data_IF_065888714143
#
_entry.id   IF_065888714143
#
_cell.length_a   1.000
_cell.length_b   1.000
_cell.length_c   1.000
_cell.angle_alpha   90.00
_cell.angle_beta   90.00
_cell.angle_gamma   90.00
#
_symmetry.space_group_name_H-M   'P 1'
#
loop_
_entity.id
_entity.type
_entity.pdbx_description
1 polymer ?
#
# COMPACT_ATOMS: atom_id res chain seq x y z
N UNK A 1 2.47 -29.46 -8.78
CA UNK A 1 4.02 -29.20 -9.09
C UNK A 1 4.85 -30.07 -8.19
N UNK A 2 6.04 -31.02 -8.06
CA UNK A 2 6.01 -31.90 -7.31
C UNK A 2 7.31 -30.91 -6.75
N UNK A 3 6.99 -30.61 -5.31
CA UNK A 3 7.64 -29.88 -4.53
C UNK A 3 8.79 -30.70 -4.17
N UNK A 4 10.20 -30.67 -4.91
CA UNK A 4 11.53 -31.30 -4.05
C UNK A 4 11.49 -31.06 -2.77
N UNK A 5 11.61 -32.13 -1.71
CA UNK A 5 11.87 -31.57 -0.31
C UNK A 5 13.24 -31.13 -0.41
N UNK A 6 13.29 -30.12 -0.45
CA UNK A 6 14.64 -29.09 0.20
C UNK A 6 14.98 -29.83 1.67
N UNK A 7 15.89 -30.38 1.72
CA UNK A 7 16.47 -30.89 3.05
C UNK A 7 17.12 -29.60 3.74
N UNK A 8 15.95 -28.94 4.52
CA UNK A 8 16.15 -27.78 5.23
C UNK A 8 17.04 -27.61 6.31
N UNK A 9 17.67 -29.23 7.27
CA UNK A 9 18.88 -29.25 7.54
C UNK A 9 20.11 -28.66 7.46
N UNK A 10 19.88 -29.55 6.34
CA UNK A 10 21.42 -29.18 5.43
C UNK A 10 21.28 -27.84 5.10
N UNK A 11 20.59 -27.12 4.11
CA UNK A 11 20.46 -25.78 3.38
C UNK A 11 20.47 -25.12 4.92
N UNK A 12 19.71 -25.19 6.05
CA UNK A 12 20.09 -24.42 6.93
C UNK A 12 21.61 -24.00 7.66
N UNK A 13 22.52 -25.58 7.52
CA UNK A 13 24.10 -25.51 7.53
C UNK A 13 24.78 -25.25 6.68
N UNK A 14 24.50 -24.98 5.75
CA UNK A 14 25.08 -24.61 4.52
C UNK A 14 24.92 -23.08 4.50
N UNK A 15 23.68 -22.65 4.86
CA UNK A 15 23.60 -21.04 4.39
C UNK A 15 24.33 -20.29 5.92
N UNK A 16 24.46 -20.84 7.10
CA UNK A 16 25.35 -20.75 8.51
C UNK A 16 26.67 -20.24 8.09
N UNK A 17 27.26 -20.90 6.68
CA UNK A 17 28.86 -21.31 6.38
C UNK A 17 28.76 -19.63 5.09
N UNK A 18 27.53 -19.62 4.64
CA UNK A 18 27.14 -18.61 3.61
C UNK A 18 27.10 -17.41 3.73
N UNK A 19 26.59 -17.10 4.40
CA UNK A 19 25.78 -15.50 5.18
C UNK A 19 26.96 -14.77 5.63
N UNK A 20 28.18 -15.12 6.29
CA UNK A 20 29.08 -14.42 6.11
C UNK A 20 30.09 -15.21 7.36
N UNK A 21 31.15 -15.32 6.88
CA UNK A 21 32.56 -15.75 7.23
C UNK A 21 32.99 -15.55 8.60
N UNK A 22 32.54 -14.19 8.70
CA UNK A 22 32.90 -13.24 10.21
C UNK A 22 31.80 -12.37 10.79
N UNK A 23 30.87 -13.04 10.65
CA UNK A 23 29.52 -12.75 11.90
C UNK A 23 30.17 -12.97 13.45
N UNK A 24 29.46 -12.68 14.36
CA UNK A 24 29.54 -12.80 15.50
C UNK A 24 28.70 -13.96 15.79
N UNK A 25 29.38 -14.93 16.87
CA UNK A 25 28.34 -16.10 17.27
C UNK A 25 26.86 -16.28 17.03
N UNK A 26 26.84 -14.46 18.47
CA UNK A 26 25.66 -14.46 18.55
C UNK A 26 24.61 -14.04 17.35
N UNK A 27 24.92 -13.41 16.18
CA UNK A 27 24.60 -12.81 15.28
C UNK A 27 24.17 -14.19 14.59
N UNK A 28 25.09 -15.42 14.16
CA UNK A 28 25.03 -16.37 13.60
C UNK A 28 23.98 -17.34 14.02
N UNK A 29 23.37 -17.10 15.21
CA UNK A 29 22.34 -17.99 16.09
C UNK A 29 21.19 -17.39 16.18
N UNK A 30 21.17 -16.30 15.76
CA UNK A 30 19.76 -15.40 15.43
C UNK A 30 19.31 -15.48 14.25
N UNK A 31 20.57 -15.61 13.23
CA UNK A 31 20.18 -15.54 11.74
C UNK A 31 19.53 -17.25 11.28
N UNK A 32 20.05 -18.09 12.19
CA UNK A 32 19.55 -19.56 11.93
C UNK A 32 18.49 -19.43 12.80
N UNK A 33 17.93 -19.47 13.97
CA UNK A 33 16.79 -19.15 14.42
C UNK A 33 15.38 -18.23 13.24
N UNK A 34 15.78 -17.56 12.58
CA UNK A 34 15.41 -17.03 11.16
C UNK A 34 14.53 -17.24 10.17
N UNK A 35 15.75 -18.21 9.64
CA UNK A 35 15.57 -19.11 9.12
C UNK A 35 15.31 -20.06 8.86
N UNK A 36 15.23 -20.93 10.55
CA UNK A 36 14.39 -22.08 10.40
C UNK A 36 13.07 -21.63 10.22
N UNK A 37 12.18 -20.61 10.85
CA UNK A 37 10.73 -19.58 10.91
C UNK A 37 10.77 -19.54 9.64
N UNK A 38 11.43 -18.96 8.64
CA UNK A 38 10.55 -18.95 7.67
C UNK A 38 11.36 -19.85 6.54
N UNK A 39 11.91 -21.48 6.45
CA UNK A 39 12.13 -22.27 5.93
C UNK A 39 11.34 -22.54 4.75
N UNK A 40 9.76 -22.68 5.38
CA UNK A 40 8.30 -23.09 4.49
C UNK A 40 8.61 -22.24 3.12
N UNK A 41 9.05 -21.02 3.13
CA UNK A 41 9.57 -19.95 2.21
C UNK A 41 10.65 -20.23 1.09
N UNK A 42 11.88 -21.06 1.41
CA UNK A 42 12.74 -21.08 0.92
C UNK A 42 12.42 -21.57 -0.37
N UNK A 43 11.39 -22.71 -0.39
CA UNK A 43 11.50 -22.81 -2.28
C UNK A 43 10.82 -21.67 -3.43
N UNK A 44 10.57 -20.80 -2.70
CA UNK A 44 10.26 -19.39 -3.33
C UNK A 44 11.37 -18.34 -3.38
N UNK A 45 12.06 -18.44 -2.34
CA UNK A 45 13.25 -17.26 -2.00
C UNK A 45 14.01 -18.01 -2.61
N UNK A 46 15.05 -18.90 -2.58
CA UNK A 46 15.77 -19.67 -2.84
C UNK A 46 15.95 -20.86 -3.84
N UNK A 47 14.60 -21.60 -4.09
CA UNK A 47 14.62 -22.74 -5.38
C UNK A 47 15.37 -22.08 -6.42
N UNK A 48 15.21 -23.31 -7.24
CA UNK A 48 15.97 -23.36 -8.74
C UNK A 48 14.86 -22.84 -9.51
N UNK A 49 13.44 -22.36 -9.29
CA UNK A 49 12.62 -21.95 -10.30
C UNK A 49 12.10 -19.87 -9.57
N UNK A 50 12.84 -19.79 -9.07
CA UNK A 50 12.36 -18.76 -8.18
C UNK A 50 13.09 -17.19 -8.34
N UNK A 51 14.03 -16.89 -9.21
CA UNK A 51 14.65 -16.12 -10.11
C UNK A 51 13.72 -15.02 -10.51
N UNK A 52 12.07 -15.26 -11.35
CA UNK A 52 11.21 -14.89 -11.33
C UNK A 52 10.38 -14.16 -10.80
N UNK A 53 10.51 -14.56 -9.27
CA UNK A 53 9.99 -14.37 -7.82
C UNK A 53 10.03 -13.15 -7.55
N UNK A 54 9.68 -11.78 -7.37
CA UNK A 54 10.23 -10.34 -6.74
C UNK A 54 9.35 -10.62 -4.97
N UNK A 55 8.46 -10.67 -5.15
CA UNK A 55 7.66 -10.48 -3.52
C UNK A 55 6.97 -11.85 -2.95
N UNK A 56 6.98 -11.91 -1.78
CA UNK A 56 6.13 -13.01 -1.30
C UNK A 56 5.44 -12.13 -0.13
N UNK A 57 4.13 -12.32 -0.32
CA UNK A 57 3.53 -12.16 0.99
C UNK A 57 2.77 -13.07 1.68
N UNK A 58 1.84 -13.04 3.14
CA UNK A 58 1.30 -13.48 3.98
C UNK A 58 0.53 -12.63 4.31
N UNK A 59 -0.68 -12.55 4.56
CA UNK A 59 -1.73 -11.82 4.44
C UNK A 59 -2.72 -12.39 5.81
N UNK A 60 -2.53 -14.22 6.10
CA UNK A 60 -3.26 -14.64 6.78
C UNK A 60 -2.33 -16.31 7.03
N UNK A 61 -2.29 -16.40 8.39
CA UNK A 61 -1.71 -17.95 8.46
C UNK A 61 -2.11 -18.84 7.54
N UNK A 62 -1.13 -19.90 7.19
CA UNK A 62 -1.23 -20.83 5.48
C UNK A 62 -1.58 -20.81 4.96
N UNK A 63 -1.84 -18.95 4.51
CA UNK A 63 -1.97 -18.36 3.13
C UNK A 63 -0.86 -17.54 2.11
N UNK A 64 0.05 -18.08 1.72
CA UNK A 64 1.19 -17.47 1.08
C UNK A 64 0.83 -17.16 -0.74
N UNK A 65 1.30 -15.83 -0.75
CA UNK A 65 0.67 -15.46 -1.60
C UNK A 65 2.57 -15.07 -2.17
N UNK A 66 2.30 -14.79 -3.43
CA UNK A 66 4.05 -14.97 -4.45
C UNK A 66 3.74 -14.38 -5.94
N UNK A 67 4.63 -13.33 -5.88
CA UNK A 67 4.40 -12.49 -7.34
C UNK A 67 5.31 -12.98 -7.80
N UNK A 68 5.08 -13.44 -9.53
CA UNK A 68 5.64 -14.08 -10.01
C UNK A 68 5.58 -12.95 -11.63
N UNK A 69 6.42 -12.66 -12.36
CA UNK A 69 6.01 -11.62 -13.64
C UNK A 69 4.82 -10.75 -13.32
N UNK A 70 4.84 -9.97 -12.05
CA UNK A 70 3.65 -8.82 -11.97
C UNK A 70 2.78 -9.73 -11.89
N UNK A 71 2.24 -11.19 -11.58
CA UNK A 71 1.00 -11.86 -11.06
C UNK A 71 0.95 -12.67 -9.77
N UNK A 72 0.19 -12.42 -8.72
CA UNK A 72 -0.02 -12.98 -7.47
C UNK A 72 -0.56 -13.93 -7.45
N UNK A 73 0.13 -15.37 -7.20
CA UNK A 73 -0.21 -16.56 -7.38
C UNK A 73 -0.26 -17.22 -5.49
N UNK A 74 -1.38 -17.43 -5.44
CA UNK A 74 -1.97 -17.93 -3.69
C UNK A 74 -1.81 -19.18 -3.61
N UNK A 75 -1.01 -19.63 -2.78
CA UNK A 75 -0.51 -20.89 -2.31
C UNK A 75 -1.02 -21.43 -0.76
N UNK A 76 -1.50 -22.53 -0.46
CA UNK A 76 -1.79 -23.33 1.11
C UNK A 76 -0.59 -23.85 1.28
N UNK A 77 0.34 -23.27 2.74
CA UNK A 77 0.75 -23.91 3.02
C UNK A 77 0.80 -24.20 4.94
N UNK A 78 0.76 -25.03 5.35
CA UNK A 78 0.09 -24.84 6.80
C UNK A 78 0.65 -24.65 7.79
N UNK A 79 2.38 -25.36 7.14
CA UNK A 79 3.32 -24.62 8.61
C UNK A 79 3.78 -23.05 8.99
N UNK A 80 2.81 -22.77 7.87
CA UNK A 80 3.18 -20.95 7.86
C UNK A 80 1.95 -20.65 9.16
N UNK A 81 1.61 -21.16 10.47
CA UNK A 81 1.08 -20.69 10.98
C UNK A 81 1.18 -19.56 11.68
N UNK A 82 0.02 -18.85 12.61
CA UNK A 82 -0.21 -17.73 13.15
C UNK A 82 1.29 -17.96 14.13
N UNK A 83 1.22 -18.76 15.11
CA UNK A 83 2.64 -18.94 16.16
C UNK A 83 4.38 -18.71 14.89
N UNK A 84 4.44 -19.76 14.04
CA UNK A 84 4.73 -19.74 13.01
C UNK A 84 5.83 -18.57 12.79
N UNK A 85 4.53 -17.74 12.35
CA UNK A 85 4.60 -16.20 11.43
C UNK A 85 5.29 -14.89 12.86
N UNK A 86 5.02 -15.18 14.09
CA UNK A 86 4.84 -14.51 14.97
C UNK A 86 6.78 -14.99 15.67
N UNK A 87 6.63 -16.18 15.45
CA UNK A 87 8.04 -16.49 15.83
C UNK A 87 9.02 -16.00 14.56
N UNK A 88 9.03 -15.75 13.35
CA UNK A 88 9.57 -15.46 12.26
C UNK A 88 10.13 -13.66 12.14
N UNK A 89 8.74 -13.06 12.96
CA UNK A 89 9.12 -11.68 13.13
C UNK A 89 9.82 -11.38 14.21
N UNK A 90 9.61 -12.46 15.01
CA UNK A 90 10.62 -12.24 16.29
C UNK A 90 11.96 -12.82 16.72
N UNK A 91 12.04 -13.84 15.78
CA UNK A 91 13.63 -14.22 15.44
C UNK A 91 14.18 -13.02 14.28
N UNK A 92 13.38 -12.35 13.14
CA UNK A 92 13.51 -10.78 12.36
C UNK A 92 14.01 -9.56 13.08
N UNK A 93 13.34 -9.66 14.53
CA UNK A 93 13.48 -8.73 15.01
C UNK A 93 14.86 -8.55 15.93
N UNK A 94 14.89 -9.56 16.41
CA UNK A 94 16.31 -10.14 17.41
C UNK A 94 17.88 -10.06 16.01
N UNK A 95 17.46 -10.73 15.50
CA UNK A 95 19.05 -10.58 14.50
C UNK A 95 18.63 -8.98 13.97
N UNK A 96 17.95 -8.32 13.77
CA UNK A 96 18.50 -6.91 13.39
C UNK A 96 18.18 -5.94 14.55
N UNK A 97 18.37 -6.57 15.83
CA UNK A 97 18.38 -5.79 17.05
C UNK A 97 17.72 -4.59 17.46
N UNK A 98 15.95 -5.09 17.08
CA UNK A 98 14.96 -4.43 16.74
C UNK A 98 14.05 -5.20 17.78
N UNK A 99 12.71 -5.01 18.24
CA UNK A 99 11.53 -5.33 19.23
C UNK A 99 10.63 -5.64 17.89
N UNK A 100 9.65 -6.40 18.33
CA UNK A 100 8.82 -7.01 17.78
C UNK A 100 7.56 -7.46 18.55
N UNK A 101 6.57 -7.03 18.96
CA UNK A 101 5.90 -7.29 19.99
C UNK A 101 4.84 -6.40 19.83
N UNK A 102 3.44 -6.78 20.98
CA UNK A 102 2.45 -5.97 21.09
C UNK A 102 2.40 -4.30 21.40
N UNK A 103 3.82 -4.20 21.45
CA UNK A 103 4.08 -2.40 21.75
C UNK A 103 4.90 -2.39 20.51
N UNK A 104 5.24 -3.08 20.13
CA UNK A 104 6.17 -2.25 19.12
C UNK A 104 5.74 -3.40 17.95
N UNK A 105 4.18 -3.43 17.39
CA UNK A 105 3.56 -4.21 16.32
C UNK A 105 4.43 -4.25 14.78
N UNK A 106 4.86 -3.09 14.49
CA UNK A 106 5.68 -3.05 13.23
C UNK A 106 7.08 -2.62 13.04
N UNK A 107 7.56 -4.11 12.13
CA UNK A 107 9.12 -4.08 11.87
C UNK A 107 9.53 -3.76 10.50
N UNK A 108 10.76 -3.58 10.02
CA UNK A 108 11.07 -3.03 8.93
C UNK A 108 12.22 -3.88 8.89
N UNK A 109 12.43 -4.65 8.16
CA UNK A 109 14.38 -5.30 8.03
C UNK A 109 14.55 -5.77 7.18
N UNK A 110 16.10 -6.20 7.29
CA UNK A 110 16.50 -6.66 5.94
C UNK A 110 16.72 -7.95 6.26
N UNK A 111 16.19 -9.22 5.92
CA UNK A 111 16.68 -10.67 6.43
C UNK A 111 18.73 -11.19 5.82
N UNK A 112 19.04 -12.07 6.28
CA UNK A 112 20.09 -12.36 5.96
C UNK A 112 20.68 -12.53 4.85
N UNK A 113 20.16 -12.88 3.55
CA UNK A 113 20.16 -12.77 2.29
C UNK A 113 20.02 -11.13 1.57
N UNK A 114 19.74 -9.99 2.50
CA UNK A 114 19.45 -8.58 1.82
C UNK A 114 18.24 -8.85 1.33
N UNK A 115 17.09 -9.75 1.09
CA UNK A 115 16.23 -9.48 1.29
C UNK A 115 15.15 -8.81 1.73
N UNK A 116 14.68 -7.52 1.94
CA UNK A 116 13.67 -6.53 3.10
C UNK A 116 12.80 -7.17 3.30
N UNK A 117 12.17 -7.17 4.45
CA UNK A 117 10.92 -7.57 5.08
C UNK A 117 10.15 -6.83 5.80
N UNK A 118 8.74 -6.53 5.73
CA UNK A 118 8.04 -5.65 6.62
C UNK A 118 7.15 -6.98 7.76
N UNK A 119 6.92 -7.06 8.75
CA UNK A 119 5.86 -7.63 9.50
C UNK A 119 4.96 -6.70 10.62
N UNK A 120 3.60 -7.01 10.38
CA UNK A 120 3.11 -6.49 11.02
C UNK A 120 1.99 -7.46 11.56
N UNK A 121 1.69 -7.18 13.51
CA UNK A 121 1.16 -8.09 13.80
C UNK A 121 0.05 -6.97 14.74
N UNK A 122 -1.01 -7.59 15.04
CA UNK A 122 -1.73 -6.88 16.09
C UNK A 122 -1.46 -6.39 17.36
N UNK A 123 -1.81 -5.43 17.53
CA UNK A 123 -2.81 -4.83 17.50
C UNK A 123 -2.59 -3.64 15.94
N UNK A 124 -1.75 -3.66 15.38
CA UNK A 124 -1.46 -2.98 13.86
C UNK A 124 -2.32 -3.29 12.70
N UNK A 125 -2.77 -4.60 12.89
CA UNK A 125 -3.32 -5.63 11.57
C UNK A 125 -4.67 -6.21 12.95
N UNK A 126 -5.51 -7.14 11.65
CA UNK A 126 -6.45 -7.72 12.12
C UNK A 126 -6.08 -9.15 13.46
N UNK A 127 -6.61 -9.32 14.39
CA UNK A 127 -6.54 -10.37 15.19
C UNK A 127 -6.62 -11.62 14.70
N UNK A 128 -5.26 -12.83 15.52
CA UNK A 128 -4.91 -13.72 14.95
C UNK A 128 -4.77 -13.73 13.33
N UNK A 129 -3.83 -12.31 13.22
CA UNK A 129 -3.38 -12.61 11.45
C UNK A 129 -1.66 -11.69 11.53
N UNK A 130 -0.61 -12.01 10.52
CA UNK A 130 0.77 -11.60 10.68
C UNK A 130 0.48 -10.86 9.27
N UNK A 131 0.60 -9.41 8.89
CA UNK A 131 0.75 -9.20 7.14
C UNK A 131 3.12 -9.48 7.47
N UNK A 132 3.04 -10.19 6.72
CA UNK A 132 4.59 -10.38 6.33
C UNK A 132 4.78 -10.10 4.61
N UNK A 133 5.52 -9.19 4.63
CA UNK A 133 5.48 -9.16 2.72
C UNK A 133 7.41 -9.40 2.97
N UNK A 134 8.03 -9.69 2.11
CA UNK A 134 9.52 -10.17 1.77
C UNK A 134 9.59 -9.62 0.14
N UNK A 135 10.63 -9.06 0.20
CA UNK A 135 11.05 -8.54 -1.24
C UNK A 135 12.71 -8.56 -1.65
N UNK A 136 12.22 -9.56 -2.86
CA UNK A 136 13.52 -9.88 -3.16
C UNK A 136 14.87 -9.24 -3.64
N UNK A 137 16.12 -9.10 -3.53
CA UNK A 137 16.57 -8.42 -4.80
C UNK A 137 16.40 -8.76 -5.95
N UNK A 138 16.39 -8.57 -6.88
CA UNK A 138 17.33 -8.58 -8.03
C UNK A 138 18.28 -8.90 -8.43
N UNK A 139 19.18 -9.80 -9.03
CA UNK A 139 20.58 -10.27 -8.82
C UNK A 139 20.78 -10.29 -10.89
N UNK A 140 19.30 -10.17 -11.45
CA UNK A 140 19.48 -10.30 -12.80
C UNK A 140 20.06 -8.56 -13.53
N UNK A 141 20.85 -8.74 -14.08
CA UNK A 141 21.24 -7.53 -15.27
C UNK A 141 20.90 -8.03 -16.54
N UNK A 142 19.76 -7.47 -16.70
CA UNK A 142 19.33 -7.18 -18.22
C UNK A 142 20.19 -6.14 -18.78
N UNK A 143 20.64 -7.19 -20.19
CA UNK A 143 21.64 -6.23 -21.30
C UNK A 143 20.73 -5.02 -21.65
N UNK A 144 20.66 -3.60 -22.33
CA UNK A 144 19.74 -2.75 -22.82
C UNK A 144 19.32 -2.95 -23.99
N UNK A 145 19.90 -3.73 -24.87
CA UNK A 145 19.56 -4.47 -25.97
C UNK A 145 18.69 -5.83 -25.88
N UNK A 146 18.39 -5.81 -25.08
CA UNK A 146 17.45 -6.80 -24.39
C UNK A 146 15.83 -6.19 -24.00
N UNK A 147 15.97 -4.81 -23.54
CA UNK A 147 14.83 -4.24 -23.35
C UNK A 147 14.45 -3.70 -24.71
N UNK A 148 15.29 -3.41 -25.56
CA UNK A 148 14.96 -2.69 -26.91
C UNK A 148 14.65 -3.83 -28.04
N UNK A 149 14.76 -5.02 -28.03
CA UNK A 149 14.57 -6.28 -28.36
C UNK A 149 12.82 -6.46 -28.33
N UNK A 150 12.69 -6.32 -26.85
CA UNK A 150 11.35 -7.06 -25.97
C UNK A 150 10.48 -6.06 -26.48
N UNK A 151 10.96 -4.54 -27.13
CA UNK A 151 9.47 -3.51 -27.32
C UNK A 151 9.30 -2.67 -25.94
N UNK A 152 10.35 -2.88 -24.56
CA UNK A 152 10.30 -2.07 -23.53
C UNK A 152 9.75 -0.58 -23.67
N UNK A 153 10.02 0.47 -25.49
CA UNK A 153 10.59 1.77 -25.63
C UNK A 153 9.30 1.75 -26.39
N UNK A 154 8.41 1.07 -26.30
CA UNK A 154 7.35 1.34 -27.74
C UNK A 154 6.22 2.19 -27.08
N UNK A 155 6.25 2.09 -25.41
CA UNK A 155 5.15 2.86 -25.08
C UNK A 155 5.68 3.98 -24.75
N UNK A 156 6.87 4.68 -25.24
CA UNK A 156 7.42 6.02 -24.98
C UNK A 156 6.72 7.40 -25.72
N UNK A 157 6.20 8.15 -24.81
CA UNK A 157 5.54 9.12 -25.15
C UNK A 157 6.16 10.30 -25.26
N UNK A 158 6.02 11.57 -26.01
CA UNK A 158 6.86 12.96 -25.51
C UNK A 158 6.12 13.19 -24.24
N UNK A 159 6.04 14.18 -23.26
CA UNK A 159 5.83 14.90 -22.55
C UNK A 159 4.70 16.03 -23.01
N UNK A 160 3.63 15.77 -22.87
CA UNK A 160 2.33 16.84 -23.39
C UNK A 160 1.73 17.95 -22.60
N UNK A 161 1.44 19.10 -23.02
CA UNK A 161 1.28 20.08 -22.37
C UNK A 161 -0.41 20.09 -22.63
N UNK A 162 -0.74 18.82 -22.74
CA UNK A 162 -2.11 18.79 -22.84
C UNK A 162 -2.67 17.87 -21.71
N UNK A 163 -4.09 17.28 -21.30
CA UNK A 163 -4.04 16.39 -20.60
C UNK A 163 -4.69 14.98 -20.96
N UNK A 164 -4.68 13.57 -20.36
CA UNK A 164 -4.25 12.30 -20.92
C UNK A 164 -5.14 12.25 -21.51
N UNK A 165 -5.49 10.96 -22.66
CA UNK A 165 -6.73 10.57 -23.07
C UNK A 165 -7.57 9.76 -22.27
N UNK A 166 -7.11 9.62 -21.35
CA UNK A 166 -7.99 8.73 -19.99
C UNK A 166 -8.51 10.58 -19.19
N UNK A 167 -7.90 11.50 -19.02
CA UNK A 167 -8.49 12.34 -18.71
C UNK A 167 -9.30 13.25 -19.01
N UNK A 168 -9.38 13.12 -20.48
CA UNK A 168 -10.67 13.40 -21.72
C UNK A 168 -11.49 12.65 -21.50
N UNK A 169 -11.75 11.39 -21.52
CA UNK A 169 -13.09 10.31 -21.01
C UNK A 169 -13.49 10.74 -19.97
N UNK A 170 -12.65 11.15 -19.30
CA UNK A 170 -13.58 11.03 -17.57
C UNK A 170 -14.32 12.66 -17.50
N UNK A 171 -13.33 13.62 -18.52
CA UNK A 171 -14.25 15.02 -18.43
C UNK A 171 -15.46 14.72 -19.43
N UNK A 172 -15.31 14.15 -20.16
CA UNK A 172 -16.23 13.90 -21.11
C UNK A 172 -17.73 13.22 -20.64
N UNK A 173 -18.01 12.72 -19.65
CA UNK A 173 -18.46 11.33 -19.19
C UNK A 173 -18.92 12.32 -17.54
N UNK A 174 -18.06 13.21 -16.96
CA UNK A 174 -18.72 14.22 -16.26
C UNK A 174 -19.54 15.02 -16.69
N UNK A 175 -18.92 15.94 -17.99
CA UNK A 175 -19.61 16.62 -18.56
C UNK A 175 -21.10 16.22 -19.33
N UNK A 176 -21.02 15.09 -19.78
CA UNK A 176 -22.35 14.72 -19.96
C UNK A 176 -23.11 13.83 -18.66
N UNK A 177 -22.82 14.49 -17.47
CA UNK A 177 -23.63 14.50 -16.20
C UNK A 177 -23.84 12.66 -16.14
N UNK A 178 -23.15 11.47 -16.46
CA UNK A 178 -23.00 10.29 -16.70
C UNK A 178 -21.78 9.91 -15.06
N UNK A 179 -22.62 10.23 -13.47
CA UNK A 179 -21.63 10.12 -12.47
C UNK A 179 -21.24 8.86 -11.95
N UNK A 180 -21.88 8.19 -12.60
CA UNK A 180 -21.91 6.30 -11.99
C UNK A 180 -20.83 6.19 -13.02
N UNK A 181 -20.43 6.69 -14.63
CA UNK A 181 -20.04 5.86 -15.49
C UNK A 181 -18.32 6.00 -14.90
N UNK A 182 -18.34 8.00 -14.94
CA UNK A 182 -17.09 8.54 -14.77
C UNK A 182 -16.64 7.97 -13.57
N UNK A 183 -17.51 7.50 -11.92
CA UNK A 183 -16.51 6.87 -10.48
C UNK A 183 -16.47 5.94 -11.34
N UNK A 184 -16.74 5.16 -11.79
CA UNK A 184 -16.19 3.27 -12.42
C UNK A 184 -14.84 3.39 -13.08
N UNK A 185 -14.86 4.86 -14.03
CA UNK A 185 -13.84 4.43 -14.71
C UNK A 185 -12.61 5.36 -14.10
N UNK A 186 -13.11 6.22 -12.92
CA UNK A 186 -12.05 7.20 -12.32
C UNK A 186 -11.38 5.76 -11.36
N UNK A 187 -12.66 5.14 -10.83
CA UNK A 187 -11.22 4.07 -10.04
C UNK A 187 -10.45 3.22 -10.87
N UNK A 188 -11.18 2.65 -11.69
CA UNK A 188 -10.45 1.67 -12.70
C UNK A 188 -8.44 2.18 -13.23
N UNK A 189 -9.07 3.76 -13.69
CA UNK A 189 -8.12 4.62 -14.21
C UNK A 189 -6.98 4.56 -12.76
N UNK A 190 -6.88 4.37 -11.78
CA UNK A 190 -6.14 4.70 -10.69
C UNK A 190 -6.35 5.76 -10.25
N UNK A 191 -7.36 6.62 -9.80
CA UNK A 191 -7.40 8.17 -9.53
C UNK A 191 -8.01 8.53 -8.00
N UNK A 192 -7.08 9.40 -8.03
CA UNK A 192 -7.00 9.28 -5.92
C UNK A 192 -8.44 9.97 -5.82
N UNK A 193 -9.10 10.00 -5.35
CA UNK A 193 -10.55 9.70 -4.52
C UNK A 193 -10.99 10.48 -3.84
N UNK A 194 -11.37 11.54 -2.93
CA UNK A 194 -11.83 12.12 -1.73
C UNK A 194 -13.10 12.26 -1.60
N UNK A 195 -14.09 11.57 -0.42
CA UNK A 195 -15.32 11.38 -0.89
C UNK A 195 -14.99 12.20 1.00
N UNK A 196 -16.15 13.47 0.47
CA UNK A 196 -16.12 14.21 1.64
C UNK A 196 -17.83 14.78 1.74
N UNK A 197 -17.62 15.13 3.03
CA UNK A 197 -19.72 15.39 3.77
C UNK A 197 -19.30 15.79 5.21
N UNK A 198 -20.77 15.20 5.36
CA UNK A 198 -21.34 15.48 7.47
C UNK A 198 -21.08 14.22 7.55
N UNK A 199 -21.31 14.06 9.22
CA UNK A 199 -21.32 12.97 9.82
C UNK A 199 -22.92 12.58 9.53
N UNK A 200 -22.78 10.77 9.26
CA UNK A 200 -24.15 10.77 8.59
C UNK A 200 -24.50 11.21 6.81
N UNK A 201 -23.61 11.34 6.65
CA UNK A 201 -23.93 11.40 5.07
C UNK A 201 -23.33 10.29 3.93
N UNK A 202 -23.23 9.14 4.93
CA UNK A 202 -23.35 8.32 3.77
C UNK A 202 -21.51 8.19 3.42
N UNK A 203 -20.60 8.21 3.77
CA UNK A 203 -19.36 8.46 3.27
C UNK A 203 -18.68 7.31 3.07
N UNK A 204 -18.67 6.46 4.13
CA UNK A 204 -18.07 4.92 4.18
C UNK A 204 -19.21 4.17 3.72
N UNK A 205 -19.97 4.01 3.49
CA UNK A 205 -21.24 3.07 2.50
C UNK A 205 -20.54 3.55 1.14
N UNK A 206 -20.21 4.72 0.35
CA UNK A 206 -20.01 4.77 -0.71
C UNK A 206 -18.76 4.52 -0.89
N UNK A 207 -17.89 4.51 -0.36
CA UNK A 207 -16.60 4.40 -0.23
C UNK A 207 -16.55 2.44 -0.43
N UNK A 208 -17.13 2.19 0.25
CA UNK A 208 -17.49 0.38 0.00
C UNK A 208 -17.69 0.21 -1.19
N UNK A 209 -18.96 0.96 -1.57
CA UNK A 209 -19.63 0.42 -3.14
C UNK A 209 -18.37 1.04 -4.01
N UNK A 210 -17.26 2.04 -4.08
CA UNK A 210 -16.26 2.16 -4.67
C UNK A 210 -15.09 0.96 -4.84
N UNK A 211 -14.89 0.57 -3.52
CA UNK A 211 -13.96 -0.53 -3.33
C UNK A 211 -14.14 -1.64 -4.13
N UNK A 212 -15.31 -1.76 -4.22
CA UNK A 212 -15.87 -3.53 -5.29
C UNK A 212 -15.95 -2.94 -6.72
N UNK A 213 -15.30 -1.76 -6.76
CA UNK A 213 -14.91 -1.60 -8.55
C UNK A 213 -13.48 -1.84 -9.02
N UNK A 214 -12.32 -1.78 -7.71
CA UNK A 214 -10.61 -2.31 -7.48
C UNK A 214 -10.81 -3.73 -8.78
N UNK A 215 -10.08 -3.67 -9.85
CA UNK A 215 -9.78 -5.25 -9.66
C UNK A 215 -9.39 -6.35 -8.65
N UNK A 216 -9.97 -7.16 -9.09
CA UNK A 216 -9.89 -8.42 -8.16
C UNK A 216 -8.60 -8.70 -7.68
N UNK A 217 -8.03 -8.46 -8.29
CA UNK A 217 -6.50 -8.70 -8.66
C UNK A 217 -5.24 -8.07 -7.69
N UNK A 218 -6.05 -7.05 -7.71
CA UNK A 218 -5.30 -5.68 -6.97
C UNK A 218 -4.65 -6.37 -5.60
N UNK A 219 -3.81 -5.62 -5.18
CA UNK A 219 -3.12 -5.99 -3.74
C UNK A 219 -3.45 -4.80 -2.88
N UNK A 220 -4.61 -5.10 -1.81
CA UNK A 220 -5.42 -3.50 -1.15
C UNK A 220 -4.60 -3.64 0.16
N UNK A 221 -4.17 -2.54 0.53
CA UNK A 221 -3.83 -2.39 1.99
C UNK A 221 -4.92 -1.13 2.56
N UNK A 222 -5.79 -1.62 3.45
CA UNK A 222 -6.38 -0.61 4.43
C UNK A 222 -6.00 0.05 5.54
N UNK A 223 -6.51 1.20 5.75
CA UNK A 223 -5.44 1.73 7.29
C UNK A 223 -7.23 2.06 7.89
N UNK A 224 -7.31 1.83 8.91
CA UNK A 224 -8.63 1.97 9.83
C UNK A 224 -8.45 2.65 11.47
N UNK A 225 -8.93 3.21 11.85
CA UNK A 225 -9.46 3.49 13.36
C UNK A 225 -10.42 2.23 13.97
N UNK A 226 -11.05 2.07 13.02
CA UNK A 226 -12.36 1.22 12.89
C UNK A 226 -12.56 -0.17 12.28
N UNK A 227 -12.68 -1.19 12.38
CA UNK A 227 -12.94 -2.04 11.24
C UNK A 227 -13.78 -1.92 10.32
N UNK A 228 -14.08 -1.23 9.60
CA UNK A 228 -15.12 -1.00 8.74
C UNK A 228 -15.25 -1.04 6.85
N UNK A 229 -13.87 -0.88 6.66
CA UNK A 229 -13.86 -1.49 5.55
C UNK A 229 -13.49 -2.60 4.82
N UNK A 230 -14.99 -3.27 4.45
CA UNK A 230 -14.63 -4.89 3.71
C UNK A 230 -14.37 -5.03 2.10
N UNK A 231 -13.48 -5.78 2.24
CA UNK A 231 -12.93 -6.59 1.16
C UNK A 231 -13.38 -8.17 0.44
N UNK A 232 -14.81 -8.34 0.29
CA UNK A 232 -14.67 -9.95 0.35
C UNK A 232 -14.50 -10.25 -0.94
N UNK A 233 -14.56 -9.61 -2.23
CA UNK A 233 -13.87 -9.86 -3.19
C UNK A 233 -12.58 -10.11 -4.05
N UNK A 234 -11.70 -9.02 -3.14
CA UNK A 234 -10.34 -8.99 -2.81
C UNK A 234 -9.34 -10.20 -2.51
N UNK A 235 -8.89 -10.99 -2.66
CA UNK A 235 -8.31 -12.31 -1.68
C UNK A 235 -6.56 -11.75 -1.49
N UNK A 236 -6.48 -11.04 -1.83
CA UNK A 236 -4.83 -10.08 -1.42
C UNK A 236 -5.07 -8.61 -0.98
N UNK A 237 -5.47 -8.64 0.15
CA UNK A 237 -6.50 -7.49 0.84
C UNK A 237 -5.34 -7.63 2.48
N UNK A 238 -4.94 -6.72 3.18
CA UNK A 238 -4.79 -6.61 3.91
C UNK A 238 -5.19 -5.83 5.56
N UNK A 239 -6.03 -5.29 6.25
CA UNK A 239 -6.50 -4.25 7.03
C UNK A 239 -5.50 -3.92 8.31
N UNK A 240 -4.98 -2.98 8.14
CA UNK A 240 -3.97 -1.87 8.98
C UNK A 240 -5.47 -1.13 9.99
N UNK A 241 -4.87 -1.70 11.50
CA UNK A 241 -5.73 -0.87 12.44
C UNK A 241 -4.61 0.01 13.40
N UNK A 242 -5.76 1.60 13.80
CA UNK A 242 -4.27 2.64 14.88
C UNK A 242 -5.75 3.08 15.64
N UNK A 243 -5.53 2.89 16.98
CA UNK A 243 -5.92 4.07 18.15
C UNK A 243 -6.21 5.42 18.00
N UNK A 244 -7.42 5.73 17.67
CA UNK A 244 -7.71 7.11 17.01
C UNK A 244 -7.70 8.35 18.56
N UNK A 245 -8.24 7.46 19.52
CA UNK A 245 -8.37 7.50 21.19
C UNK A 245 -7.23 7.93 22.04
N UNK A 246 -6.13 7.52 21.79
CA UNK A 246 -5.18 6.87 22.80
C UNK A 246 -3.52 8.57 22.80
N UNK A 247 -4.31 9.08 23.58
CA UNK A 247 -2.42 10.16 24.12
C UNK A 247 -1.38 10.01 23.77
N UNK A 248 -1.04 8.61 23.52
CA UNK A 248 0.37 8.53 22.46
C UNK A 248 0.84 6.98 22.20
N UNK A 249 0.05 7.36 20.59
CA UNK A 249 -0.38 5.75 20.36
C UNK A 249 0.96 5.33 19.67
N UNK A 250 1.42 4.38 19.99
CA UNK A 250 2.06 3.33 19.36
C UNK A 250 2.40 3.20 17.52
N UNK A 251 0.88 3.61 17.93
CA UNK A 251 0.65 2.84 16.18
C UNK A 251 0.13 4.07 15.62
N UNK A 252 0.34 4.51 14.52
CA UNK A 252 0.04 5.84 14.10
C UNK A 252 -0.39 5.64 12.46
N UNK A 253 -1.29 6.53 11.99
CA UNK A 253 -1.54 6.48 10.75
C UNK A 253 -0.25 6.77 9.42
N UNK A 254 0.69 7.67 10.12
CA UNK A 254 1.58 7.79 9.53
C UNK A 254 2.98 6.88 9.44
N UNK A 255 2.87 6.11 10.47
CA UNK A 255 3.54 5.23 10.81
C UNK A 255 2.91 3.73 9.78
N UNK A 256 1.52 3.96 9.70
CA UNK A 256 0.91 2.54 8.83
C UNK A 256 1.21 3.34 7.56
N UNK A 257 0.88 4.19 7.37
CA UNK A 257 1.20 4.75 5.76
C UNK A 257 2.60 4.38 4.87
N UNK A 258 3.55 4.93 6.06
CA UNK A 258 5.08 4.78 5.36
C UNK A 258 5.10 3.35 5.52
N UNK A 259 4.59 1.91 6.15
CA UNK A 259 4.72 0.42 6.29
C UNK A 259 3.91 0.11 4.93
N UNK A 260 3.06 0.96 4.39
CA UNK A 260 2.34 0.29 3.03
C UNK A 260 3.65 0.14 2.14
N UNK A 261 4.35 1.47 2.22
CA UNK A 261 5.50 1.80 0.88
C UNK A 261 6.55 0.42 1.08
N UNK A 262 6.16 -0.70 1.71
CA UNK A 262 7.08 -1.78 2.08
C UNK A 262 6.45 -3.06 1.82
N UNK A 263 4.90 -3.01 1.66
CA UNK A 263 4.27 -4.41 1.45
C UNK A 263 3.60 -4.37 0.19
N UNK A 264 4.19 -4.02 -0.59
CA UNK A 264 3.92 -3.89 -2.15
C UNK A 264 2.32 -3.52 -2.81
N UNK A 265 1.84 -2.55 -2.20
CA UNK A 265 0.45 -2.22 -2.39
C UNK A 265 0.15 -2.11 -4.05
N UNK A 266 -1.19 -2.21 -5.07
CA UNK A 266 -1.29 -1.47 -5.70
C UNK A 266 -2.43 -0.55 -5.37
N UNK A 267 -2.91 -0.85 -4.25
CA UNK A 267 -4.35 0.45 -3.64
C UNK A 267 -3.43 0.75 -1.92
N UNK A 268 -3.82 1.65 -1.03
CA UNK A 268 -3.98 1.99 -0.43
C UNK A 268 -5.14 3.23 -0.41
N UNK A 269 -6.13 2.19 0.79
CA UNK A 269 -7.00 2.68 1.56
C UNK A 269 -7.24 3.27 2.92
N UNK A 270 -7.33 4.86 2.89
CA UNK A 270 -7.21 5.32 4.12
C UNK A 270 -8.50 5.37 4.47
N UNK A 271 -9.23 5.28 5.43
CA UNK A 271 -10.68 5.52 5.88
C UNK A 271 -11.38 6.50 5.75
N UNK A 272 -10.19 7.64 6.60
CA UNK A 272 -10.81 8.71 7.12
C UNK A 272 -9.19 9.93 7.17
N UNK A 273 -9.11 10.93 6.42
CA UNK A 273 -8.14 11.70 6.69
C UNK A 273 -8.80 12.69 7.93
N UNK A 274 -8.04 13.01 9.14
CA UNK A 274 -8.22 13.67 10.41
C UNK A 274 -7.35 14.87 10.53
N UNK A 275 -5.97 14.79 10.36
CA UNK A 275 -4.67 15.38 10.91
C UNK A 275 -3.84 15.24 10.38
N UNK A 276 -2.59 15.66 10.73
CA UNK A 276 -0.93 15.26 10.13
C UNK A 276 -0.76 14.18 9.33
N UNK A 277 -1.35 13.46 9.49
CA UNK A 277 -1.29 11.59 8.16
C UNK A 277 -1.34 12.19 6.95
N UNK A 278 -1.88 13.45 6.85
CA UNK A 278 -2.36 14.35 5.24
C UNK A 278 -1.18 14.20 4.58
N UNK A 279 -0.37 15.03 5.11
CA UNK A 279 1.11 15.19 4.43
C UNK A 279 1.64 14.02 4.40
N UNK A 280 1.65 13.14 4.85
CA UNK A 280 2.09 11.33 4.71
C UNK A 280 1.32 10.84 3.52
N UNK A 281 -0.17 10.66 3.91
CA UNK A 281 -0.98 10.45 2.24
C UNK A 281 -0.47 11.13 0.95
N UNK A 282 -0.72 12.22 1.10
CA UNK A 282 -0.12 13.37 -0.40
C UNK A 282 1.34 12.98 -1.07
N UNK A 283 2.27 12.52 0.17
CA UNK A 283 3.39 12.32 -0.50
C UNK A 283 3.48 10.68 -0.61
N UNK A 284 2.97 9.60 -0.59
CA UNK A 284 2.12 8.04 -1.16
C UNK A 284 1.52 8.10 -2.08
N UNK A 285 0.97 9.72 -2.27
CA UNK A 285 0.09 9.41 -3.75
C UNK A 285 0.75 9.72 -4.78
N UNK A 286 1.70 10.74 -4.49
CA UNK A 286 2.56 11.26 -5.15
C UNK A 286 3.63 10.36 -5.68
N UNK A 287 3.99 9.71 -5.00
CA UNK A 287 5.03 8.97 -5.08
C UNK A 287 4.88 7.45 -6.21
N UNK A 288 3.61 7.56 -6.95
CA UNK A 288 3.27 6.58 -7.78
C UNK A 288 2.64 5.33 -7.21
N UNK A 289 1.72 5.54 -6.13
CA UNK A 289 0.65 5.00 -5.42
C UNK A 289 -0.71 5.57 -5.80
N UNK A 290 -1.31 5.71 -6.93
CA UNK A 290 -2.20 6.38 -7.24
C UNK A 290 -3.46 5.05 -7.06
N UNK A 291 -4.81 5.58 -6.88
CA UNK A 291 -5.76 4.84 -6.85
C UNK A 291 -6.28 4.50 -5.63
N UNK A 292 -5.89 5.78 -4.66
CA UNK A 292 -6.13 6.04 -3.02
C UNK A 292 -7.76 6.23 -3.37
N UNK A 293 -8.68 5.65 -2.36
CA UNK A 293 -9.41 6.39 -1.83
C UNK A 293 -9.63 6.78 -0.26
N UNK A 294 -10.31 8.02 0.11
CA UNK A 294 -9.78 8.53 1.57
C UNK A 294 -11.41 8.88 1.47
N UNK A 295 -11.75 9.25 3.02
CA UNK A 295 -12.68 10.00 3.40
C UNK A 295 -12.20 11.41 4.05
N UNK A 296 -13.30 12.57 4.35
CA UNK A 296 -12.97 13.40 5.21
C UNK A 296 -14.36 14.29 5.44
N UNK A 297 -14.20 15.05 6.63
CA UNK A 297 -15.51 15.86 6.89
C UNK A 297 -14.92 17.46 6.14
N UNK A 298 -16.26 17.56 5.38
CA UNK A 298 -16.35 19.47 4.82
C UNK A 298 -17.91 19.49 4.28
N UNK A 299 -18.23 20.69 4.51
CA UNK A 299 -19.10 21.20 3.84
C UNK A 299 -19.31 21.39 2.55
N UNK A 300 -18.44 21.13 1.56
CA UNK A 300 -18.52 21.04 0.52
C UNK A 300 -16.90 20.77 -0.32
N UNK A 301 -16.93 21.62 -1.64
CA UNK A 301 -15.70 20.78 -2.07
C UNK A 301 -14.50 22.08 -2.12
N UNK A 302 -14.89 23.44 -2.05
CA UNK A 302 -14.06 24.42 -1.78
C UNK A 302 -12.90 24.43 -0.06
N UNK A 303 -14.21 23.44 1.02
CA UNK A 303 -13.53 23.63 2.35
C UNK A 303 -12.60 22.17 2.22
N UNK A 304 -12.96 21.66 1.55
CA UNK A 304 -12.21 19.93 1.11
C UNK A 304 -10.69 20.46 1.02
N UNK A 305 -10.04 21.36 -0.17
CA UNK A 305 -8.82 21.66 -0.13
C UNK A 305 -8.06 22.99 0.63
N UNK A 306 -9.24 23.77 1.87
CA UNK A 306 -8.85 24.47 2.28
C UNK A 306 -8.47 23.61 3.82
N UNK A 307 -9.25 22.26 4.24
CA UNK A 307 -9.11 21.60 5.11
C UNK A 307 -8.20 20.53 5.32
N UNK A 308 -7.68 20.06 4.27
CA UNK A 308 -6.36 19.32 3.67
C UNK A 308 -5.43 20.13 3.76
N UNK A 309 -5.37 21.89 3.38
CA UNK A 309 -4.08 22.34 3.75
C UNK A 309 -3.85 22.66 5.13
N UNK A 310 -4.52 22.72 5.98
CA UNK A 310 -4.77 22.63 7.08
C UNK A 310 -4.09 21.53 8.12
N UNK A 311 -4.55 20.46 7.53
CA UNK A 311 -4.08 19.08 8.13
C UNK A 311 -2.78 18.71 7.86
N UNK A 312 -2.32 19.74 6.33
CA UNK A 312 -0.90 19.11 5.61
C UNK A 312 -0.43 19.91 6.98
N UNK A 313 -0.31 21.53 7.05
CA UNK A 313 0.25 22.28 7.81
C UNK A 313 0.11 21.83 9.28
N UNK A 314 -0.71 20.92 9.59
CA UNK A 314 -0.34 20.34 11.19
C UNK A 314 0.61 19.15 11.13
N UNK A 315 1.42 18.57 9.86
CA UNK A 315 2.65 17.85 10.00
C UNK A 315 3.99 18.70 10.25
N UNK A 316 4.82 18.38 11.24
CA UNK A 316 6.00 19.24 11.23
C UNK A 316 6.52 19.56 10.02
N UNK A 317 6.89 18.36 8.90
CA UNK A 317 7.56 18.78 8.02
C UNK A 317 6.54 19.50 6.94
N UNK A 318 4.88 19.64 6.79
CA UNK A 318 4.17 20.29 6.24
C UNK A 318 4.39 21.93 6.79
N UNK A 319 5.31 22.54 7.75
CA UNK A 319 5.23 23.33 9.18
C UNK A 319 6.23 24.50 7.85
N UNK A 320 5.79 25.85 7.42
CA UNK A 320 6.82 26.46 7.16
C UNK A 320 6.92 26.27 5.46
N UNK A 321 6.28 25.38 5.25
CA UNK A 321 5.88 25.29 3.33
C UNK A 321 4.46 26.43 3.01
N UNK A 322 4.83 27.02 1.56
CA UNK A 322 4.66 28.10 1.47
C UNK A 322 2.74 27.62 0.71
N UNK A 323 1.96 28.19 1.41
CA UNK A 323 0.60 28.21 0.64
C UNK A 323 0.87 27.73 -0.79
N UNK A 324 1.10 28.67 -1.19
CA UNK A 324 0.88 27.88 -2.71
C UNK A 324 1.77 26.65 -3.19
N UNK A 325 2.62 25.71 -2.51
CA UNK A 325 3.15 25.11 -2.95
C UNK A 325 2.66 24.02 -2.12
N UNK A 326 2.09 23.93 -0.91
CA UNK A 326 0.82 23.11 -0.57
C UNK A 326 -0.73 23.00 -1.25
N UNK A 327 -1.20 23.93 -2.17
CA UNK A 327 -2.28 24.04 -2.97
C UNK A 327 -1.45 23.21 -4.24
N UNK A 328 -0.64 23.56 -4.80
CA UNK A 328 -0.09 23.15 -5.95
C UNK A 328 0.24 21.50 -5.69
N UNK A 329 1.22 20.90 -4.83
CA UNK A 329 0.59 19.51 -4.03
C UNK A 329 -0.25 19.00 -4.01
N UNK A 330 -1.85 19.62 -3.45
CA UNK A 330 -3.01 19.02 -3.20
C UNK A 330 -3.25 18.79 -4.52
N UNK A 331 -3.43 19.71 -5.43
CA UNK A 331 -4.34 19.30 -6.75
C UNK A 331 -2.79 18.20 -7.89
N UNK A 332 -2.02 18.35 -7.95
CA UNK A 332 -0.88 17.46 -8.25
C UNK A 332 -1.21 16.48 -8.01
N UNK A 333 -2.09 15.59 -6.61
CA UNK A 333 -2.26 14.49 -5.87
C UNK A 333 -3.54 14.37 -6.28
N UNK A 334 -4.43 15.12 -5.89
CA UNK A 334 -6.10 14.49 -6.20
C UNK A 334 -6.44 14.80 -7.15
N UNK A 335 -7.61 13.46 -7.56
CA UNK A 335 -8.07 13.37 -8.65
C UNK A 335 -9.72 14.13 -8.86
N UNK A 336 -10.27 13.69 -7.97
CA UNK A 336 -11.49 13.40 -7.61
C UNK A 336 -11.78 13.93 -5.94
N UNK A 337 -12.91 14.78 -6.09
CA UNK A 337 -13.13 15.03 -4.78
C UNK A 337 -14.85 14.93 -5.33
N UNK A 338 -15.63 14.28 -4.12
CA UNK A 338 -17.17 13.55 -4.06
C UNK A 338 -17.38 14.74 -3.24
N UNK A 339 -18.80 15.30 -3.13
CA UNK A 339 -19.11 16.01 -2.13
C UNK A 339 -20.93 15.38 -1.62
N UNK A 340 -20.77 14.90 -0.28
CA UNK A 340 -21.93 13.88 0.28
C UNK A 340 -22.74 14.52 1.18
N UNK A 341 -24.17 15.02 1.15
CA UNK A 341 -25.04 15.14 1.96
C UNK A 341 -25.84 14.42 2.25
N UNK A 342 -26.66 14.15 3.51
CA UNK A 342 -27.88 13.93 3.75
C UNK A 342 -29.01 14.93 4.12
N UNK A 343 -29.68 15.30 3.14
CA UNK A 343 -30.41 16.58 3.02
C UNK A 343 -31.91 16.02 3.68
N UNK A 344 -32.42 17.01 4.41
CA UNK A 344 -33.82 16.44 5.13
C UNK A 344 -34.86 16.11 3.97
N UNK A 345 -35.01 16.67 2.80
CA UNK A 345 -35.84 16.29 1.97
C UNK A 345 -36.03 15.08 1.16
N UNK A 346 -34.51 15.18 0.54
CA UNK A 346 -34.10 14.33 -0.62
C UNK A 346 -33.49 13.45 -0.31
N UNK A 347 -32.79 13.26 1.23
CA UNK A 347 -31.84 11.71 1.91
C UNK A 347 -30.58 12.11 1.53
N UNK A 348 -30.19 10.90 0.95
CA UNK A 348 -28.47 10.81 1.04
C UNK A 348 -27.93 11.48 -0.57
N UNK A 349 -27.29 11.57 -0.66
CA UNK A 349 -26.62 11.87 -2.27
C UNK A 349 -25.31 12.98 -2.66
N UNK A 350 -25.38 12.39 -3.49
CA UNK A 350 -23.84 13.60 -3.95
C UNK A 350 -23.89 14.96 -4.53
N UNK A 351 -23.78 15.84 -4.39
CA UNK A 351 -24.21 17.42 -4.38
C UNK A 351 -22.72 18.15 -4.93
N UNK A 352 -21.76 17.65 -5.36
CA UNK A 352 -20.78 18.09 -5.77
C UNK A 352 -20.00 16.90 -6.02
N UNK A 353 -19.18 17.10 -7.69
CA UNK A 353 -17.67 16.28 -8.34
C UNK A 353 -17.14 17.51 -8.69
N UNK A 354 -15.84 17.53 -7.94
CA UNK A 354 -14.42 17.92 -8.51
C UNK A 354 -13.62 17.36 -9.10
N UNK A 355 -13.14 17.67 -11.06
CA UNK A 355 -12.60 16.81 -11.24
C UNK A 355 -11.78 17.91 -12.51
N UNK A 356 -10.41 18.42 -12.18
CA UNK A 356 -9.73 19.37 -12.71
C UNK A 356 -8.01 18.82 -13.40
N UNK A 357 -8.24 18.17 -14.06
CA UNK A 357 -6.92 17.33 -14.51
C UNK A 357 -5.98 18.76 -14.87
N UNK A 358 -6.56 19.20 -16.10
CA UNK A 358 -5.76 20.72 -15.99
C UNK A 358 -4.90 21.54 -15.22
N UNK A 359 -5.37 21.72 -13.76
CA UNK A 359 -4.14 22.06 -13.07
C UNK A 359 -2.98 20.83 -12.49
N UNK A 360 -3.25 19.68 -12.71
CA UNK A 360 -1.35 18.67 -13.39
C UNK A 360 -0.59 19.29 -13.89
N UNK A 361 -1.33 20.15 -15.33
CA UNK A 361 -0.50 20.29 -15.84
C UNK A 361 0.86 21.23 -15.60
N UNK A 362 2.03 21.10 -16.20
CA UNK A 362 3.08 21.84 -15.71
C UNK A 362 3.41 22.54 -17.30
N UNK A 363 3.20 23.53 -17.57
CA UNK A 363 3.76 24.09 -19.16
C UNK A 363 5.03 24.05 -19.11
N UNK A 364 5.27 24.52 -18.03
CA UNK A 364 7.13 24.61 -17.97
C UNK A 364 8.13 23.39 -18.64
N UNK A 365 7.19 22.16 -18.37
CA UNK A 365 8.07 20.92 -18.99
C UNK A 365 7.60 20.52 -20.44
N UNK A 366 6.79 21.19 -21.02
CA UNK A 366 6.25 21.08 -22.27
C UNK A 366 6.81 22.04 -23.46
N UNK A 367 7.93 23.05 -23.09
CA UNK A 367 8.65 23.89 -23.77
C UNK A 367 9.82 23.03 -23.86
#
# INVERSE_FOLDING_TARGET
MDMQKVDTEKFIQSMGKIIAPNMDEEIEKEAASLMYHIAPLFPFLYGENSDDITEIAINRPHEVLVEKSGEWISLEIPSMSYEKCIAAGTAAAKFSNNEFSSVAPILSTVLPNKERAQFVMPPACEENTVSLTIRKPSKRIIPLDIYSSSGFFSRVLPVSSDISPTDKQLKQLLDAKKYEEFLIQAVLAEKNIIIAGATGSGKTTFMKSLMQIIPKDDRIITIEDVAELFLPNHPNHVHLFYPSDAENPVVTPAKLLKSCLRMKPDRILLAELRGAETWDFIQICASGHGGSITSLHAGNVSEVFERLKGMYMSNEKGQGVSDEVIKKSLYMTIDVVVHMENHHDYGRGITQVWFKPELKLNKDLSQ
#
